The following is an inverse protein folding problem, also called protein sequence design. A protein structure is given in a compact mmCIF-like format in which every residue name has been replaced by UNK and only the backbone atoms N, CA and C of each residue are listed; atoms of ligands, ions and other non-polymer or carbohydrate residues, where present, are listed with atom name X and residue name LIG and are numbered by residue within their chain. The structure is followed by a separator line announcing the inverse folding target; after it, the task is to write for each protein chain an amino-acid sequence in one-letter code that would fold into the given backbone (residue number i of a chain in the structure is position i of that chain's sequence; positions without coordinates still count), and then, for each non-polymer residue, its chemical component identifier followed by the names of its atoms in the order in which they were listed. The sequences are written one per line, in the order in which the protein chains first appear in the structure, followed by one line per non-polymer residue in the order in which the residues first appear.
data_IF_648247544647
#
_entry.id   IF_648247544647
#
_cell.length_a   1.000
_cell.length_b   1.000
_cell.length_c   1.000
_cell.angle_alpha   90.00
_cell.angle_beta   90.00
_cell.angle_gamma   90.00
#
_symmetry.space_group_name_H-M   'P 1'
#
loop_
_entity.id
_entity.type
_entity.pdbx_description
1 polymer ?
#
# COMPACT_ATOMS: atom_id res chain seq x y z
N UNK A 1 -10.36 -14.32 7.61
CA UNK A 1 -9.22 -14.09 8.45
C UNK A 1 -8.39 -15.70 8.40
N UNK A 2 -7.72 -15.20 6.98
CA UNK A 2 -7.20 -17.06 6.89
C UNK A 2 -5.18 -16.78 7.05
N UNK A 3 -5.06 -15.42 6.58
CA UNK A 3 -3.52 -15.04 6.63
C UNK A 3 -3.22 -13.99 7.96
N UNK A 4 -4.03 -14.51 8.84
CA UNK A 4 -3.79 -13.50 10.54
C UNK A 4 -1.97 -13.56 10.86
N UNK A 5 -1.34 -12.77 11.20
CA UNK A 5 0.09 -13.31 11.28
C UNK A 5 -0.32 -14.61 12.27
N UNK A 6 0.37 -15.48 12.56
CA UNK A 6 0.76 -16.37 13.50
C UNK A 6 1.71 -15.97 14.50
N UNK A 7 1.18 -15.97 16.28
CA UNK A 7 2.33 -15.46 16.64
C UNK A 7 3.18 -16.50 16.99
N UNK A 8 3.94 -16.60 16.26
CA UNK A 8 5.48 -17.33 16.20
C UNK A 8 6.54 -16.20 16.19
N UNK A 9 7.67 -15.65 16.58
CA UNK A 9 9.20 -15.25 16.42
C UNK A 9 9.88 -15.29 14.87
N UNK A 10 9.71 -13.89 14.45
CA UNK A 10 11.36 -13.70 13.84
C UNK A 10 10.95 -14.28 12.63
N UNK A 11 10.50 -14.39 11.90
CA UNK A 11 10.34 -15.41 10.63
C UNK A 11 10.57 -13.95 9.74
N UNK A 12 12.17 -14.28 8.76
CA UNK A 12 12.91 -13.30 7.73
C UNK A 12 11.72 -13.21 6.61
N UNK A 13 11.66 -11.58 6.87
CA UNK A 13 10.49 -10.81 6.08
C UNK A 13 10.99 -11.37 4.87
N UNK A 14 10.26 -11.93 3.44
CA UNK A 14 10.31 -11.62 1.78
C UNK A 14 10.92 -10.31 1.76
N UNK A 15 11.94 -10.56 1.07
CA UNK A 15 12.19 -9.33 -0.06
C UNK A 15 11.94 -9.43 -1.12
N UNK A 16 10.64 -8.38 -1.49
CA UNK A 16 10.25 -8.31 -2.97
C UNK A 16 10.28 -6.93 -3.80
N UNK A 17 11.11 -7.06 -4.98
CA UNK A 17 10.96 -6.32 -5.56
C UNK A 17 10.20 -6.25 -7.06
N UNK A 18 9.97 -4.93 -7.30
CA UNK A 18 9.52 -4.94 -8.83
C UNK A 18 10.04 -4.27 -9.70
N UNK A 19 10.52 -5.32 -10.95
CA UNK A 19 11.17 -4.37 -11.68
C UNK A 19 10.43 -4.08 -13.38
N UNK A 20 10.67 -2.78 -13.72
CA UNK A 20 10.00 -3.11 -15.09
C UNK A 20 10.62 -1.47 -15.91
N UNK A 21 10.81 -1.46 -17.33
CA UNK A 21 11.30 -0.41 -17.75
C UNK A 21 10.55 0.57 -18.37
N UNK A 22 8.80 0.04 -18.52
CA UNK A 22 8.17 0.81 -19.04
C UNK A 22 6.48 0.48 -18.15
N UNK A 23 6.22 -0.08 -17.86
CA UNK A 23 5.06 -0.45 -16.65
C UNK A 23 5.30 0.30 -15.00
N UNK A 24 4.02 0.33 -14.99
CA UNK A 24 3.66 1.09 -13.68
C UNK A 24 2.56 0.09 -12.68
N UNK A 25 3.01 -0.20 -11.65
CA UNK A 25 1.95 -1.16 -11.35
C UNK A 25 0.74 -0.46 -10.60
N UNK A 26 -0.76 -0.36 -10.47
CA UNK A 26 -1.39 0.35 -10.13
C UNK A 26 -1.52 0.61 -8.45
N UNK A 27 -0.88 -0.51 -7.86
CA UNK A 27 -0.98 0.14 -6.61
C UNK A 27 0.49 0.10 -5.64
N UNK A 28 -0.08 0.85 -4.58
CA UNK A 28 1.46 1.64 -3.70
C UNK A 28 2.26 0.39 -3.46
N UNK A 29 3.36 0.21 -3.99
CA UNK A 29 4.57 -1.00 -4.01
C UNK A 29 4.81 -1.53 -2.35
N UNK A 30 4.83 -0.55 -1.18
CA UNK A 30 4.90 -0.43 -0.18
C UNK A 30 3.67 -1.12 0.50
N UNK A 31 2.56 -1.03 -0.03
CA UNK A 31 1.22 -1.95 0.74
C UNK A 31 0.85 -3.39 -0.29
N UNK A 32 1.70 -3.87 -1.62
CA UNK A 32 1.97 -4.49 -2.04
C UNK A 32 2.69 -5.52 -1.28
N UNK A 33 4.02 -5.40 -1.16
CA UNK A 33 4.95 -5.80 -0.31
C UNK A 33 4.66 -6.51 0.91
N UNK A 34 3.78 -5.40 1.75
CA UNK A 34 3.45 -5.95 3.26
C UNK A 34 2.16 -6.86 2.95
N UNK A 35 1.19 -7.01 1.98
CA UNK A 35 0.16 -7.84 2.07
C UNK A 35 1.07 -9.24 1.21
N UNK A 36 1.82 -8.98 0.34
CA UNK A 36 2.57 -10.56 0.06
C UNK A 36 3.26 -10.89 1.09
N UNK A 37 4.04 -9.96 1.59
CA UNK A 37 4.72 -10.30 3.23
C UNK A 37 3.92 -11.53 4.36
N UNK A 38 2.13 -10.84 3.83
CA UNK A 38 1.08 -11.28 4.70
C UNK A 38 1.09 -12.37 5.02
N UNK A 39 0.96 -12.64 3.41
CA UNK A 39 0.28 -13.51 2.92
C UNK A 39 1.36 -15.20 3.02
N UNK A 40 2.50 -14.78 3.04
CA UNK A 40 3.71 -16.07 2.82
C UNK A 40 3.92 -16.47 4.16
N UNK A 41 3.78 -15.19 5.16
CA UNK A 41 3.66 -15.81 6.69
C UNK A 41 2.59 -16.70 6.85
N UNK A 42 1.29 -16.55 6.43
CA UNK A 42 0.37 -17.09 6.77
C UNK A 42 0.51 -18.63 6.33
N UNK A 43 1.29 -19.03 5.72
CA UNK A 43 1.73 -20.37 4.90
C UNK A 43 2.79 -21.06 5.84
N UNK A 44 3.53 -20.35 6.84
CA UNK A 44 4.22 -21.18 7.56
C UNK A 44 5.99 -21.20 6.93
N UNK A 45 6.02 -20.50 5.52
CA UNK A 45 7.48 -21.09 4.44
C UNK A 45 8.15 -19.89 5.30
N UNK A 46 9.76 -20.89 5.18
CA UNK A 46 10.55 -19.61 4.72
C UNK A 46 10.64 -18.64 3.77
N UNK A 47 11.14 -17.58 3.83
CA UNK A 47 11.00 -16.47 3.07
C UNK A 47 12.23 -15.93 2.42
N UNK A 48 12.59 -15.46 1.34
CA UNK A 48 13.63 -15.08 0.49
C UNK A 48 13.32 -14.54 0.04
N UNK A 49 14.39 -13.38 -1.69
CA UNK A 49 13.91 -13.31 -2.17
C UNK A 49 13.10 -13.26 -3.79
N UNK A 50 12.44 -12.53 -3.85
CA UNK A 50 11.40 -12.68 -4.80
C UNK A 50 11.29 -11.57 -5.79
N UNK A 51 11.79 -11.61 -6.77
CA UNK A 51 11.73 -10.75 -8.20
C UNK A 51 10.76 -10.80 -9.27
N UNK A 52 9.92 -9.75 -8.93
CA UNK A 52 9.05 -9.75 -10.25
C UNK A 52 9.25 -8.91 -11.44
N UNK A 53 9.30 -9.37 -12.79
CA UNK A 53 9.82 -8.60 -13.65
C UNK A 53 8.17 -8.61 -14.86
N UNK A 54 8.08 -7.22 -14.75
CA UNK A 54 6.55 -7.05 -15.57
C UNK A 54 7.82 -6.40 -17.53
N UNK A 55 7.04 -7.40 -17.98
CA UNK A 55 7.29 -7.32 -19.58
C UNK A 55 6.26 -7.51 -20.36
N UNK A 56 6.78 -7.30 -21.39
CA UNK A 56 5.68 -7.40 -22.72
C UNK A 56 5.39 -9.06 -23.66
N UNK A 57 4.65 -9.16 -24.32
CA UNK A 57 4.27 -10.69 -24.40
C UNK A 57 5.39 -11.08 -25.24
N UNK A 58 5.94 -10.62 -25.78
CA UNK A 58 7.11 -10.99 -27.20
C UNK A 58 8.36 -11.70 -25.99
N UNK A 59 8.53 -10.34 -24.99
CA UNK A 59 9.88 -10.90 -23.99
C UNK A 59 9.35 -12.10 -23.19
N UNK A 60 8.03 -12.36 -22.78
CA UNK A 60 7.43 -13.19 -22.19
C UNK A 60 7.65 -14.57 -22.90
N UNK A 61 6.93 -14.63 -23.95
CA UNK A 61 7.39 -15.88 -25.45
C UNK A 61 8.49 -16.44 -25.22
N UNK A 62 9.45 -15.53 -25.70
CA UNK A 62 10.87 -15.67 -25.34
C UNK A 62 11.38 -16.77 -24.19
N UNK A 63 11.12 -16.39 -23.01
CA UNK A 63 11.20 -16.79 -21.62
C UNK A 63 10.38 -18.42 -21.62
N UNK A 64 9.69 -18.51 -22.20
CA UNK A 64 8.71 -19.30 -22.33
C UNK A 64 9.02 -20.42 -23.09
N UNK A 65 9.72 -20.27 -24.63
CA UNK A 65 10.58 -20.56 -25.12
C UNK A 65 11.82 -21.42 -24.62
N UNK A 66 12.68 -20.21 -24.43
CA UNK A 66 13.52 -20.47 -23.74
C UNK A 66 14.01 -21.01 -23.01
N UNK A 67 13.42 -21.74 -22.07
CA UNK A 67 12.91 -22.24 -20.20
C UNK A 67 12.62 -23.14 -20.50
N UNK A 68 10.96 -23.13 -20.98
CA UNK A 68 9.62 -24.77 -20.68
C UNK A 68 9.76 -25.16 -21.45
N UNK A 69 10.36 -24.27 -22.72
CA UNK A 69 10.17 -25.51 -24.29
C UNK A 69 8.47 -25.07 -24.96
N UNK A 70 7.51 -23.65 -24.60
CA UNK A 70 6.43 -24.06 -24.62
C UNK A 70 6.22 -23.32 -25.89
N UNK A 71 5.70 -22.96 -26.76
CA UNK A 71 5.37 -21.97 -27.72
C UNK A 71 4.02 -21.32 -27.85
N UNK A 72 3.69 -20.51 -26.36
CA UNK A 72 2.14 -20.04 -26.47
C UNK A 72 2.39 -19.25 -25.78
N UNK A 73 1.37 -18.27 -26.11
CA UNK A 73 1.57 -16.87 -24.79
C UNK A 73 0.47 -16.88 -23.59
N UNK A 74 1.13 -16.68 -22.34
CA UNK A 74 1.29 -16.73 -20.79
C UNK A 74 1.09 -15.58 -20.13
N UNK A 75 0.07 -15.55 -19.12
CA UNK A 75 0.48 -14.08 -18.58
C UNK A 75 1.11 -14.13 -17.21
N UNK A 76 2.14 -15.46 -16.83
CA UNK A 76 2.73 -15.65 -15.89
C UNK A 76 3.90 -17.00 -15.75
N UNK A 77 5.06 -16.50 -15.76
CA UNK A 77 6.01 -17.45 -15.59
C UNK A 77 7.01 -17.21 -14.61
N UNK A 78 7.07 -18.20 -13.96
CA UNK A 78 7.71 -18.56 -12.39
C UNK A 78 8.71 -19.50 -12.23
N UNK A 79 9.81 -19.42 -11.61
CA UNK A 79 11.20 -19.52 -11.89
C UNK A 79 11.38 -19.65 -10.00
N UNK A 80 11.13 -21.05 -9.55
CA UNK A 80 11.46 -20.98 -7.86
C UNK A 80 12.88 -21.60 -7.79
N UNK A 81 13.67 -20.61 -6.79
CA UNK A 81 14.89 -21.05 -6.48
C UNK A 81 14.85 -22.55 -5.99
N UNK A 82 14.12 -22.40 -4.68
CA UNK A 82 14.15 -23.61 -3.69
C UNK A 82 12.83 -23.64 -2.93
N UNK A 83 12.79 -25.10 -3.81
CA UNK A 83 11.33 -25.59 -2.96
C UNK A 83 10.56 -25.20 -2.10
N UNK A 84 11.48 -24.77 -0.78
CA UNK A 84 11.05 -25.03 0.74
C UNK A 84 11.20 -23.33 1.40
N UNK A 85 11.88 -22.51 0.40
CA UNK A 85 12.24 -20.56 0.38
C UNK A 85 10.97 -20.87 -0.70
N UNK A 86 10.20 -19.47 -0.29
CA UNK A 86 9.54 -18.57 -0.82
C UNK A 86 10.52 -17.80 -1.80
N UNK A 87 11.24 -18.13 -2.97
CA UNK A 87 12.14 -17.27 -3.32
C UNK A 87 12.33 -17.78 -4.93
N UNK A 88 12.56 -16.38 -5.73
CA UNK A 88 12.52 -16.88 -7.11
C UNK A 88 12.35 -15.49 -8.07
N UNK A 89 12.08 -15.52 -9.67
CA UNK A 89 11.73 -14.84 -10.46
C UNK A 89 9.93 -14.56 -11.06
N UNK A 90 9.63 -14.22 -11.14
CA UNK A 90 8.21 -14.00 -11.28
C UNK A 90 8.10 -13.11 -12.87
N UNK A 91 7.91 -13.63 -13.89
CA UNK A 91 7.50 -12.98 -15.17
C UNK A 91 6.25 -12.61 -15.60
N UNK A 92 5.84 -11.66 -15.78
CA UNK A 92 4.12 -11.34 -16.03
C UNK A 92 4.02 -9.97 -17.08
N UNK A 93 3.31 -10.89 -17.83
CA UNK A 93 2.81 -10.07 -19.51
C UNK A 93 1.89 -8.87 -18.81
N UNK A 94 2.12 -8.04 -18.78
CA UNK A 94 0.98 -6.29 -18.92
C UNK A 94 0.16 -6.90 -20.25
N UNK A 95 0.21 -7.08 -21.27
CA UNK A 95 -0.96 -7.44 -22.32
C UNK A 95 -1.80 -8.36 -22.00
N UNK A 96 -1.26 -9.82 -21.35
CA UNK A 96 -2.19 -10.84 -20.65
C UNK A 96 -3.33 -10.03 -19.53
N UNK A 97 -2.90 -9.52 -18.85
CA UNK A 97 -3.77 -8.91 -17.47
C UNK A 97 -4.98 -8.25 -18.39
N UNK A 98 -4.62 -7.11 -19.28
CA UNK A 98 -5.44 -6.55 -19.73
C UNK A 98 -6.76 -7.18 -20.27
N UNK A 99 -5.77 -8.16 -21.30
CA UNK A 99 -6.61 -8.98 -21.82
C UNK A 99 -7.61 -10.10 -20.34
N UNK A 100 -7.12 -10.88 -19.46
CA UNK A 100 -7.54 -11.55 -18.84
C UNK A 100 -8.78 -10.39 -18.26
N UNK A 101 -8.41 -9.59 -17.68
CA UNK A 101 -9.54 -8.57 -17.13
C UNK A 101 -10.93 -8.27 -17.94
N UNK A 102 -10.52 -8.04 -19.15
CA UNK A 102 -11.63 -8.00 -20.51
C UNK A 102 -12.22 -9.43 -20.21
N UNK A 103 -11.61 -10.39 -20.23
CA UNK A 103 -12.29 -11.74 -20.67
C UNK A 103 -13.32 -12.25 -19.23
N UNK A 104 -12.81 -11.75 -18.21
CA UNK A 104 -13.20 -12.22 -16.67
C UNK A 104 -14.07 -11.06 -16.55
N UNK A 105 -14.30 -10.29 -17.36
CA UNK A 105 -15.38 -8.56 -16.94
C UNK A 105 -15.30 -8.27 -15.30
N UNK A 106 -13.30 -8.04 -14.81
CA UNK A 106 -13.57 -7.42 -13.59
C UNK A 106 -12.10 -6.24 -14.26
N UNK A 107 -11.96 -5.51 -13.05
CA UNK A 107 -11.31 -4.17 -13.59
C UNK A 107 -9.52 -4.75 -13.43
N UNK A 108 -8.75 -4.33 -14.06
CA UNK A 108 -7.74 -4.15 -14.14
C UNK A 108 -6.98 -4.67 -12.81
N UNK A 109 -7.18 -3.59 -12.25
CA UNK A 109 -6.24 -3.59 -11.24
C UNK A 109 -6.96 -4.76 -9.58
N UNK A 110 -7.86 -4.76 -10.17
CA UNK A 110 -8.32 -6.76 -9.49
C UNK A 110 -7.17 -8.15 -10.29
N UNK A 111 -7.18 -7.96 -11.60
CA UNK A 111 -6.18 -8.98 -12.12
C UNK A 111 -4.59 -8.75 -11.88
N UNK A 112 -4.31 -7.38 -11.40
CA UNK A 112 -2.71 -7.42 -11.82
C UNK A 112 -2.89 -7.84 -10.25
N UNK A 113 -3.61 -7.72 -8.89
CA UNK A 113 -3.77 -8.52 -7.86
C UNK A 113 -3.37 -10.06 -7.97
N UNK A 114 -4.41 -10.75 -8.69
CA UNK A 114 -4.49 -12.04 -8.79
C UNK A 114 -3.17 -12.65 -9.35
N UNK A 115 -2.71 -11.96 -10.07
CA UNK A 115 -1.47 -12.23 -11.37
C UNK A 115 -0.19 -12.01 -9.92
N UNK A 116 -0.54 -11.35 -9.39
CA UNK A 116 0.88 -11.30 -8.37
C UNK A 116 0.72 -12.05 -7.28
N UNK A 117 -0.45 -12.69 -6.74
CA UNK A 117 -0.38 -13.78 -5.73
C UNK A 117 -0.54 -15.06 -6.50
N UNK A 118 -0.82 -15.42 -7.47
CA UNK A 118 -0.75 -16.28 -7.91
C UNK A 118 0.41 -17.04 -8.18
N UNK A 119 1.04 -16.13 -8.18
CA UNK A 119 2.87 -16.16 -8.65
C UNK A 119 3.19 -16.78 -6.60
N UNK A 120 3.04 -16.01 -6.16
CA UNK A 120 3.46 -16.20 -4.85
C UNK A 120 2.72 -17.58 -3.85
N UNK A 121 1.53 -17.52 -4.50
CA UNK A 121 0.53 -19.00 -3.78
C UNK A 121 1.52 -20.08 -4.73
N UNK A 122 2.04 -20.47 -6.02
CA UNK A 122 3.07 -21.80 -6.62
C UNK A 122 4.05 -21.31 -5.76
N UNK A 123 4.41 -20.46 -5.06
CA UNK A 123 6.07 -20.48 -4.87
C UNK A 123 5.55 -21.55 -3.05
N UNK A 124 4.48 -20.88 -2.80
CA UNK A 124 3.86 -21.53 -1.13
C UNK A 124 3.61 -22.98 -1.44
N UNK A 125 3.45 -23.71 -2.56
CA UNK A 125 3.07 -25.04 -3.10
C UNK A 125 2.00 -25.66 -3.58
N UNK A 126 0.92 -24.42 -3.77
CA UNK A 126 -0.47 -24.22 -3.91
C UNK A 126 -0.28 -24.86 -5.82
N UNK A 127 -1.09 -25.95 -5.95
CA UNK A 127 -1.37 -26.22 -7.29
C UNK A 127 -2.62 -25.78 -7.68
N UNK A 128 -2.85 -26.21 -9.36
CA UNK A 128 -3.51 -25.87 -10.12
C UNK A 128 -3.80 -26.57 -11.22
N UNK A 129 -3.64 -27.77 -11.34
CA UNK A 129 -3.41 -28.91 -12.46
C UNK A 129 -4.69 -29.48 -12.57
N UNK A 130 -5.28 -29.85 -11.42
CA UNK A 130 -6.23 -30.50 -11.59
C UNK A 130 -7.80 -29.45 -10.96
N UNK A 131 -8.58 -29.91 -11.56
CA UNK A 131 -10.02 -29.75 -11.35
C UNK A 131 -10.21 -29.12 -9.44
N UNK A 132 -9.79 -29.93 -8.89
CA UNK A 132 -10.11 -29.50 -7.25
C UNK A 132 -8.83 -28.67 -6.88
N UNK A 133 -7.76 -28.66 -7.48
CA UNK A 133 -6.49 -27.76 -7.33
C UNK A 133 -6.84 -26.61 -7.82
N UNK A 134 -7.34 -26.26 -8.90
CA UNK A 134 -7.83 -24.73 -9.68
C UNK A 134 -8.58 -24.28 -8.68
N UNK A 135 -9.82 -24.87 -8.03
CA UNK A 135 -10.61 -24.59 -6.78
C UNK A 135 -9.87 -24.15 -5.71
N UNK A 136 -8.98 -24.69 -5.03
CA UNK A 136 -8.34 -23.89 -3.61
C UNK A 136 -7.51 -22.66 -4.07
N UNK A 137 -7.09 -22.96 -5.52
CA UNK A 137 -6.07 -22.01 -5.91
C UNK A 137 -7.17 -20.57 -6.46
N UNK A 138 -8.30 -20.82 -6.82
CA UNK A 138 -9.12 -19.60 -6.79
C UNK A 138 -9.50 -18.85 -5.94
N UNK A 139 -9.88 -19.85 -4.75
CA UNK A 139 -10.66 -19.83 -3.25
C UNK A 139 -9.08 -18.89 -2.90
N UNK A 140 -8.41 -19.22 -2.63
CA UNK A 140 -7.23 -18.63 -2.14
C UNK A 140 -6.39 -17.02 -2.57
N UNK A 141 -6.33 -16.97 -4.02
CA UNK A 141 -6.71 -15.71 -4.75
C UNK A 141 -7.79 -15.04 -4.28
N UNK A 142 -9.20 -15.17 -3.75
CA UNK A 142 -10.12 -14.49 -3.83
C UNK A 142 -10.22 -13.69 -2.25
N UNK A 143 -9.29 -14.34 -1.21
CA UNK A 143 -9.44 -14.50 -0.08
C UNK A 143 -8.06 -13.49 0.01
N UNK A 144 -7.15 -13.97 -0.59
CA UNK A 144 -5.99 -12.72 -0.61
C UNK A 144 -6.32 -11.38 -1.27
N UNK A 145 -7.00 -11.23 -2.13
CA UNK A 145 -7.61 -9.97 -3.54
C UNK A 145 -8.41 -9.08 -2.21
N UNK A 146 -9.32 -10.35 -1.45
CA UNK A 146 -10.50 -9.23 -0.61
C UNK A 146 -9.78 -8.82 0.63
N UNK A 147 -8.99 -9.54 1.58
CA UNK A 147 -7.93 -8.61 2.58
C UNK A 147 -6.94 -7.80 1.93
N UNK A 148 -6.87 -7.74 0.81
CA UNK A 148 -5.72 -6.63 -0.05
C UNK A 148 -6.78 -4.80 -0.11
N UNK A 149 -7.88 -5.49 -0.55
CA UNK A 149 -9.12 -4.57 -0.60
C UNK A 149 -9.62 -3.60 0.38
N UNK A 150 -9.47 -4.71 1.67
CA UNK A 150 -10.48 -4.64 2.81
C UNK A 150 -9.41 -3.91 3.70
N UNK A 151 -8.01 -4.18 3.59
CA UNK A 151 -6.85 -3.11 4.35
C UNK A 151 -6.73 -2.08 3.77
N UNK A 152 -6.54 -2.01 2.68
CA UNK A 152 -6.67 -0.79 1.44
C UNK A 152 -7.84 0.35 1.78
N UNK A 153 -8.85 -0.31 1.84
CA UNK A 153 -10.35 0.76 2.04
C UNK A 153 -10.58 1.42 3.34
N UNK A 154 -9.82 0.47 4.61
CA UNK A 154 -10.27 0.90 5.58
C UNK A 154 -9.01 1.89 5.76
N UNK A 155 -8.13 1.62 5.38
CA UNK A 155 -7.36 3.08 5.68
C UNK A 155 -7.40 3.65 5.14
N UNK A 156 -7.95 3.98 3.20
CA UNK A 156 -8.51 4.85 2.63
C UNK A 156 -9.85 5.69 3.91
N UNK A 157 -10.54 4.66 4.14
CA UNK A 157 -11.56 5.30 5.05
C UNK A 157 -11.17 6.38 6.07
N UNK A 158 -10.21 5.69 7.28
CA UNK A 158 -9.32 6.15 8.12
C UNK A 158 -8.95 7.60 7.78
N UNK A 159 -8.28 8.06 6.23
CA UNK A 159 -7.92 9.26 5.63
C UNK A 159 -9.00 10.06 5.57
N UNK A 160 -9.81 9.63 4.94
CA UNK A 160 -10.92 10.52 4.63
C UNK A 160 -11.98 11.26 5.90
N UNK A 161 -11.75 10.27 7.09
CA UNK A 161 -12.20 10.73 8.48
C UNK A 161 -11.79 11.50 8.72
N UNK A 162 -10.18 11.38 8.97
CA UNK A 162 -8.95 12.32 9.43
C UNK A 162 -8.94 13.46 8.47
N UNK A 163 -9.53 13.75 6.89
CA UNK A 163 -9.94 14.77 6.32
C UNK A 163 -10.84 15.92 6.76
N UNK A 164 -11.74 15.03 6.96
CA UNK A 164 -13.06 15.02 7.56
C UNK A 164 -13.09 16.53 8.49
N UNK A 165 -12.17 15.84 9.93
CA UNK A 165 -12.01 16.52 10.47
C UNK A 165 -11.01 17.76 11.06
N UNK A 166 -10.01 17.43 10.21
CA UNK A 166 -8.60 18.76 9.28
C UNK A 166 -9.76 20.04 8.77
N UNK A 167 -10.96 19.51 7.79
CA UNK A 167 -11.55 20.70 7.52
C UNK A 167 -12.60 21.35 8.49
N UNK A 168 -12.85 20.60 9.54
CA UNK A 168 -13.60 21.30 10.13
C UNK A 168 -13.01 22.46 11.04
N UNK A 169 -11.16 22.31 11.57
CA UNK A 169 -10.04 23.23 12.32
C UNK A 169 -10.80 24.74 11.71
N UNK A 170 -10.99 25.41 12.50
CA UNK A 170 -11.90 26.87 12.01
C UNK A 170 -10.05 27.36 11.71
N UNK A 171 -10.12 28.59 11.00
CA UNK A 171 -9.07 29.67 10.57
C UNK A 171 -8.71 30.20 11.77
N UNK A 172 -7.34 30.37 11.92
CA UNK A 172 -6.79 31.19 13.15
C UNK A 172 -6.66 29.83 14.59
N UNK A 173 -7.08 28.81 14.09
CA UNK A 173 -7.24 27.71 15.33
C UNK A 173 -5.95 26.58 14.38
N UNK A 174 -5.52 26.01 15.59
CA UNK A 174 -4.73 24.91 14.99
C UNK A 174 -5.30 24.05 16.58
N UNK A 175 -5.00 22.29 15.86
CA UNK A 175 -4.95 21.31 16.52
C UNK A 175 -4.07 20.11 16.79
N UNK A 176 -4.12 19.49 17.63
CA UNK A 176 -3.20 17.91 17.42
C UNK A 176 -3.49 17.50 16.76
N UNK A 177 -1.83 16.41 16.06
CA UNK A 177 -2.38 14.93 15.55
C UNK A 177 -3.34 14.00 16.82
N UNK A 178 -2.63 14.30 17.90
CA UNK A 178 -3.05 13.22 18.99
C UNK A 178 -4.90 13.75 19.84
N UNK A 179 -5.03 15.02 19.01
CA UNK A 179 -6.66 15.88 19.37
C UNK A 179 -7.33 14.60 18.31
N UNK A 180 -7.38 14.69 16.89
CA UNK A 180 -7.57 14.21 15.71
C UNK A 180 -7.89 12.05 16.10
N UNK A 181 -6.96 11.71 16.31
CA UNK A 181 -7.13 10.28 16.79
C UNK A 181 -7.67 9.90 18.15
N UNK A 182 -7.98 10.77 18.91
CA UNK A 182 -8.61 10.53 20.22
C UNK A 182 -10.01 11.13 20.00
N UNK A 183 -10.31 11.84 19.38
CA UNK A 183 -11.46 12.44 19.04
C UNK A 183 -12.36 11.09 17.98
N UNK A 184 -11.13 10.69 17.04
CA UNK A 184 -11.59 9.54 15.91
C UNK A 184 -12.15 7.88 17.31
N UNK A 185 -11.20 8.41 18.32
CA UNK A 185 -11.15 6.66 19.04
C UNK A 185 -10.85 5.80 17.67
N UNK A 186 -9.70 6.02 17.25
CA UNK A 186 -9.36 5.29 16.11
C UNK A 186 -7.92 5.60 15.41
N UNK A 187 -7.02 4.76 15.09
CA UNK A 187 -5.44 4.88 14.82
C UNK A 187 -4.58 5.72 15.67
N UNK A 188 -3.24 6.48 15.38
CA UNK A 188 -2.58 6.77 16.21
C UNK A 188 -2.42 7.97 15.66
N UNK A 189 -1.76 8.98 16.56
CA UNK A 189 -1.11 10.32 15.79
C UNK A 189 -0.53 9.97 15.17
N UNK A 190 0.77 9.14 14.58
CA UNK A 190 1.34 8.85 13.91
C UNK A 190 0.45 8.59 12.47
N UNK A 191 -0.67 7.52 12.53
CA UNK A 191 -1.67 7.33 11.55
C UNK A 191 -1.55 8.80 10.78
N UNK A 192 -2.73 9.56 11.81
CA UNK A 192 -3.33 10.91 11.53
C UNK A 192 -2.19 11.61 10.66
N UNK A 193 -0.85 11.55 11.07
CA UNK A 193 0.67 12.35 10.54
C UNK A 193 0.79 11.66 8.75
N UNK A 194 0.75 10.41 8.72
CA UNK A 194 0.52 9.77 7.48
C UNK A 194 -0.43 9.91 6.52
N UNK A 195 -1.98 10.19 6.68
CA UNK A 195 -2.83 10.72 6.24
C UNK A 195 -2.93 12.13 5.65
N UNK A 196 -2.01 12.86 6.43
CA UNK A 196 -1.94 14.34 6.05
C UNK A 196 -0.47 13.98 5.18
N UNK A 197 0.15 13.27 5.31
CA UNK A 197 1.58 13.26 4.35
C UNK A 197 1.33 12.73 2.93
N UNK A 198 -0.04 12.01 2.84
CA UNK A 198 -0.37 11.69 1.41
C UNK A 198 -1.10 12.79 0.71
N UNK A 199 -1.63 13.91 1.49
CA UNK A 199 -1.93 15.20 0.25
C UNK A 199 -0.76 15.73 -0.32
N UNK A 200 0.39 15.50 0.00
CA UNK A 200 1.63 16.49 -0.87
C UNK A 200 1.14 16.17 -2.27
N UNK A 201 1.62 17.11 -2.77
CA UNK A 201 0.97 17.47 -4.18
C UNK A 201 -0.37 17.61 -4.57
N UNK A 202 -0.98 17.17 -3.73
CA UNK A 202 -2.63 17.39 -3.91
C UNK A 202 -3.41 18.97 -3.18
N UNK A 203 -4.31 19.15 -4.51
CA UNK A 203 -4.95 20.39 -4.21
C UNK A 203 -6.16 20.58 -3.56
N UNK A 204 -6.49 19.29 -2.78
CA UNK A 204 -7.73 18.95 -2.33
C UNK A 204 -8.17 19.94 -0.85
N UNK A 205 -7.26 21.17 -0.76
CA UNK A 205 -8.12 22.07 0.16
C UNK A 205 -8.29 21.96 1.57
N UNK A 206 -7.55 20.68 1.74
CA UNK A 206 -7.75 20.66 3.06
C UNK A 206 -6.56 21.56 3.77
N UNK A 207 -7.30 22.23 4.94
CA UNK A 207 -6.19 22.93 5.85
C UNK A 207 -5.05 22.07 6.64
N UNK A 208 -3.85 20.99 6.00
CA UNK A 208 -3.30 20.59 6.97
C UNK A 208 -2.40 21.26 7.81
N UNK A 209 -2.14 22.69 7.37
CA UNK A 209 -1.12 23.25 7.61
C UNK A 209 -1.45 23.74 9.73
N UNK A 210 -2.79 23.62 9.83
CA UNK A 210 -3.22 23.60 11.23
C UNK A 210 -3.37 22.40 12.37
N UNK A 211 -2.61 21.37 11.44
CA UNK A 211 -2.45 20.68 12.32
C UNK A 211 -1.05 20.32 13.35
N UNK A 212 -0.35 20.55 14.39
CA UNK A 212 0.44 20.54 15.06
C UNK A 212 1.10 19.59 16.02
N UNK A 213 2.26 19.32 16.55
CA UNK A 213 2.32 18.67 17.24
C UNK A 213 1.95 18.99 19.10
N UNK A 214 2.05 18.39 19.97
CA UNK A 214 1.13 18.15 21.02
C UNK A 214 2.12 19.30 21.77
N UNK A 215 3.55 20.09 21.32
CA UNK A 215 4.05 20.88 21.83
C UNK A 215 3.57 22.17 21.10
N UNK A 216 2.96 22.54 20.07
CA UNK A 216 2.76 23.11 19.15
C UNK A 216 3.81 23.46 18.10
N UNK A 217 4.61 22.73 17.72
CA UNK A 217 5.45 22.40 16.79
C UNK A 217 5.22 22.00 15.70
N UNK A 218 5.52 22.62 15.02
CA UNK A 218 5.94 22.31 13.31
C UNK A 218 6.47 21.13 12.80
N UNK A 219 5.87 20.05 13.11
CA UNK A 219 6.88 19.22 12.79
C UNK A 219 6.46 18.19 11.49
N UNK A 220 5.39 19.07 10.91
CA UNK A 220 4.62 18.61 9.33
C UNK A 220 5.37 19.53 8.33
N UNK A 221 6.18 20.33 8.72
CA UNK A 221 6.67 21.46 7.64
C UNK A 221 7.00 21.01 6.02
N UNK A 222 8.16 20.24 6.35
CA UNK A 222 8.22 19.41 5.06
C UNK A 222 7.91 19.13 4.05
N UNK A 223 6.41 18.84 4.20
CA UNK A 223 5.12 18.50 3.33
C UNK A 223 4.72 19.49 2.86
N UNK A 224 4.81 20.64 3.18
CA UNK A 224 4.34 21.91 2.25
C UNK A 224 5.01 22.70 1.50
N UNK A 225 6.07 21.50 0.49
CA UNK A 225 6.54 22.50 -0.42
C UNK A 225 7.94 23.61 -0.17
N UNK A 226 8.42 23.70 1.05
CA UNK A 226 9.32 24.39 1.89
C UNK A 226 9.76 25.22 3.46
N UNK A 227 10.72 25.23 3.56
CA UNK A 227 10.67 24.60 5.25
C UNK A 227 9.79 26.24 6.00
N UNK A 228 9.47 27.60 4.97
CA UNK A 228 8.59 28.51 5.80
C UNK A 228 6.86 28.13 5.11
N UNK A 229 6.75 27.19 4.08
CA UNK A 229 5.33 27.16 3.75
C UNK A 229 4.50 27.49 4.73
N UNK A 230 4.55 26.04 5.66
CA UNK A 230 3.41 25.95 6.41
C UNK A 230 3.40 26.83 7.35
N UNK A 231 4.25 27.43 7.48
CA UNK A 231 4.41 28.89 8.72
C UNK A 231 3.76 30.24 8.03
N UNK A 232 4.22 30.22 6.93
CA UNK A 232 3.36 31.87 5.83
C UNK A 232 1.85 31.38 6.08
N UNK A 233 1.48 30.07 5.82
CA UNK A 233 0.05 29.65 5.75
C UNK A 233 -0.81 30.13 7.12
N UNK A 234 -0.04 29.42 8.23
CA UNK A 234 -0.67 29.81 9.63
C UNK A 234 -0.72 31.39 9.96
N UNK A 235 0.50 32.04 9.62
CA UNK A 235 0.55 33.43 9.74
C UNK A 235 -0.41 34.17 8.60
N UNK A 236 -0.48 33.92 8.11
CA UNK A 236 -1.66 34.23 6.75
C UNK A 236 -3.45 34.17 7.77
N UNK A 237 -3.54 33.04 8.27
CA UNK A 237 -4.36 33.21 9.17
C UNK A 237 -4.32 34.00 10.84
N UNK A 238 -3.78 34.16 11.14
CA UNK A 238 -3.25 35.25 11.77
C UNK A 238 -2.86 34.64 13.66
N UNK A 239 -2.19 33.42 12.95
CA UNK A 239 -1.51 32.29 13.75
C UNK A 239 -0.03 32.97 14.39
N UNK A 240 0.48 33.36 15.07
CA UNK A 240 1.94 33.88 15.36
C UNK A 240 2.93 32.27 15.65
N UNK A 241 4.07 32.53 14.74
CA UNK A 241 4.55 31.42 14.80
C UNK A 241 6.41 32.45 15.13
N UNK A 242 6.90 31.32 15.71
CA UNK A 242 8.43 31.55 16.28
C UNK A 242 9.06 30.76 16.88
N UNK A 243 10.76 30.35 15.95
CA UNK A 243 10.98 29.60 15.84
C UNK A 243 11.03 28.07 15.72
N UNK A 244 10.00 27.58 15.02
CA UNK A 244 8.81 26.47 14.59
C UNK A 244 8.21 26.33 15.18
N UNK A 245 7.56 27.13 16.12
CA UNK A 245 6.79 26.76 16.99
C UNK A 245 5.25 27.78 17.02
N UNK A 246 3.98 27.33 17.41
CA UNK A 246 3.05 28.21 17.59
C UNK A 246 3.17 28.99 18.67
N UNK A 247 3.21 30.52 18.96
CA UNK A 247 2.48 31.21 19.61
C UNK A 247 1.25 31.08 20.44
N UNK A 248 1.13 31.24 21.63
CA UNK A 248 0.05 31.18 22.34
C UNK A 248 -0.64 29.40 22.15
N UNK A 249 -0.27 28.52 21.76
CA UNK A 249 -1.01 27.55 21.34
C UNK A 249 -2.01 27.13 22.41
N UNK A 250 -1.79 26.87 23.42
CA UNK A 250 -3.03 26.92 24.59
C UNK A 250 -4.19 27.50 24.59
N UNK A 251 -4.47 28.93 24.05
CA UNK A 251 -5.25 29.85 23.92
C UNK A 251 -6.34 29.57 22.57
N UNK A 252 -5.21 28.91 21.51
CA UNK A 252 -6.06 28.82 19.81
C UNK A 252 -6.09 27.17 19.88
N UNK A 253 -5.61 26.36 20.48
CA UNK A 253 -5.89 25.02 20.35
C UNK A 253 -7.32 24.76 20.31
N UNK A 254 -7.82 24.27 18.94
CA UNK A 254 -9.29 23.57 18.51
C UNK A 254 -9.16 21.61 18.97
N UNK A 255 -9.87 22.03 20.04
CA UNK A 255 -9.93 20.21 20.41
C UNK A 255 -11.39 20.14 19.11
N UNK A 256 -11.57 18.94 18.45
CA UNK A 256 -12.52 18.85 18.00
C UNK A 256 -13.79 17.99 18.81
N UNK A 257 -15.46 18.33 18.68
CA UNK A 257 -16.30 17.54 19.45
C UNK A 257 -17.18 17.04 19.10
#
# INVERSE_FOLDING_TARGET
MRFAPTQKSLLKKAKISFHSDEYVLPWDQKKLKLWMQTIISGFGKAAGEIHYYLCNDEDLLEINRQYLQHDYYTDIISFQYDPDVVAGDIYISFQRICENAANLKVEEEEEWLRVLIHGILHFCGVKDKSSKDEKQMRKLEEDAIHSFKHNYLQEQSYYDLVFAIVKMIPRGKVTSYSAISKFLSLGSPRMVGYALHSLRGSKMGIPAHRVVNAKGELSGRHNFGGDKAMENLLRSEGVAVENDKVINFPKIFWQPE
#
